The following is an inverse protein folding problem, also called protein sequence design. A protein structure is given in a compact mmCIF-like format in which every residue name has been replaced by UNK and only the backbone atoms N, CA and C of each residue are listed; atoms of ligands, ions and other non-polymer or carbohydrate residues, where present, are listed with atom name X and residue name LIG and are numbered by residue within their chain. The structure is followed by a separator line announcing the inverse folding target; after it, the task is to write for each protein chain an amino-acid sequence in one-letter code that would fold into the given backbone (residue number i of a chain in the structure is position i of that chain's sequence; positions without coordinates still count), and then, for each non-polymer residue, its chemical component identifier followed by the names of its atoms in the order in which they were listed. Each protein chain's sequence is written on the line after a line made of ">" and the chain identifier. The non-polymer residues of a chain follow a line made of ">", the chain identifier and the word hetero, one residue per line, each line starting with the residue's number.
data_IF_735516379886
#
_entry.id   IF_735516379886
#
_cell.length_a   1.000
_cell.length_b   1.000
_cell.length_c   1.000
_cell.angle_alpha   90.00
_cell.angle_beta   90.00
_cell.angle_gamma   90.00
#
_symmetry.space_group_name_H-M   'P 1'
#
loop_
_entity.id
_entity.type
_entity.pdbx_description
1 polymer ?
#
# COMPACT_ATOMS: atom_id res chain seq x y z
N UNK A 1 22.22 6.01 -17.69
CA UNK A 1 20.78 5.83 -17.40
C UNK A 1 20.72 6.84 -15.90
N UNK A 2 20.34 8.23 -16.31
CA UNK A 2 19.40 8.59 -14.82
C UNK A 2 18.71 8.14 -14.25
N UNK A 3 18.78 7.33 -12.94
CA UNK A 3 17.31 7.04 -12.30
C UNK A 3 17.23 8.29 -11.62
N UNK A 4 15.43 8.79 -11.90
CA UNK A 4 15.03 9.90 -11.35
C UNK A 4 14.95 9.84 -9.76
N UNK A 5 15.44 10.81 -9.07
CA UNK A 5 15.23 11.19 -8.00
C UNK A 5 14.29 10.32 -6.75
N UNK A 6 13.41 10.61 -7.43
CA UNK A 6 12.29 9.25 -6.70
C UNK A 6 11.82 8.30 -6.75
N UNK A 7 12.65 7.58 -7.59
CA UNK A 7 13.25 6.07 -7.40
C UNK A 7 14.10 5.99 -6.66
N UNK A 8 14.96 6.13 -6.46
CA UNK A 8 15.91 5.84 -5.66
C UNK A 8 15.41 6.27 -4.24
N UNK A 9 14.66 7.29 -3.95
CA UNK A 9 13.93 7.51 -2.06
C UNK A 9 12.78 6.34 -1.85
N UNK A 10 12.01 5.30 -2.84
CA UNK A 10 11.47 4.34 -2.68
C UNK A 10 12.32 3.02 -2.84
N UNK A 11 13.65 3.02 -3.31
CA UNK A 11 14.39 2.06 -3.27
C UNK A 11 15.39 1.80 -1.96
N UNK A 12 15.28 2.81 -1.68
CA UNK A 12 16.13 3.46 0.26
C UNK A 12 14.84 2.97 0.91
N UNK A 13 13.32 3.09 1.23
CA UNK A 13 12.80 2.56 1.82
C UNK A 13 12.33 1.34 2.04
N UNK A 14 12.01 0.54 0.83
CA UNK A 14 12.27 -0.53 0.94
C UNK A 14 13.62 -1.33 1.29
N UNK A 15 14.64 -0.98 0.85
CA UNK A 15 15.99 -2.15 1.12
C UNK A 15 15.79 -1.27 3.00
N UNK A 16 15.69 -0.33 3.29
CA UNK A 16 15.88 -0.26 4.91
C UNK A 16 14.62 -0.88 5.70
N UNK A 17 13.53 -1.15 5.43
CA UNK A 17 12.60 -1.49 6.20
C UNK A 17 12.63 -3.27 6.05
N UNK A 18 13.61 -3.86 4.63
CA UNK A 18 13.64 -5.23 4.43
C UNK A 18 15.09 -5.82 5.23
N UNK A 19 15.48 -4.90 5.34
CA UNK A 19 16.78 -4.99 6.55
C UNK A 19 16.78 -4.92 8.06
N UNK A 20 15.55 -3.66 8.00
CA UNK A 20 15.55 -4.08 9.27
C UNK A 20 14.68 -5.05 9.95
N UNK A 21 13.84 -5.91 8.91
CA UNK A 21 12.98 -7.10 9.30
C UNK A 21 14.19 -8.10 9.17
N UNK A 22 14.73 -8.35 8.14
CA UNK A 22 15.66 -9.23 8.43
C UNK A 22 16.97 -9.36 9.62
N UNK A 23 17.09 -7.70 10.16
CA UNK A 23 17.87 -7.67 11.66
C UNK A 23 17.36 -8.09 12.55
N UNK A 24 15.67 -7.80 12.76
CA UNK A 24 15.36 -8.26 14.08
C UNK A 24 15.18 -9.86 14.09
N UNK A 25 15.32 -10.55 12.94
CA UNK A 25 15.25 -11.90 12.87
C UNK A 25 16.62 -12.47 12.99
N UNK A 26 17.66 -12.01 12.60
CA UNK A 26 18.57 -12.62 12.07
C UNK A 26 19.82 -11.83 13.69
N UNK A 27 19.56 -11.13 14.32
CA UNK A 27 20.12 -10.75 15.70
C UNK A 27 19.92 -12.05 16.64
N UNK A 28 18.28 -12.11 17.05
CA UNK A 28 18.40 -13.04 18.13
C UNK A 28 18.52 -14.02 18.14
N UNK A 29 18.57 -14.80 16.69
CA UNK A 29 18.84 -16.12 16.60
C UNK A 29 19.95 -16.40 16.34
N UNK A 30 21.59 -15.14 16.43
CA UNK A 30 23.08 -15.44 16.45
C UNK A 30 23.32 -15.60 17.58
N UNK A 31 22.37 -14.32 18.40
CA UNK A 31 22.59 -14.85 19.67
C UNK A 31 21.85 -16.13 20.60
N UNK A 32 20.77 -16.71 20.15
CA UNK A 32 20.70 -17.97 20.40
C UNK A 32 21.47 -18.91 20.20
N UNK A 33 22.13 -19.23 19.01
CA UNK A 33 23.36 -20.11 18.35
C UNK A 33 24.46 -19.95 18.88
N UNK A 34 24.80 -18.48 19.53
CA UNK A 34 26.42 -18.48 20.26
C UNK A 34 25.68 -19.12 21.04
N UNK A 35 24.63 -18.42 22.16
CA UNK A 35 24.60 -19.62 23.68
C UNK A 35 24.76 -21.02 23.72
N UNK A 36 24.05 -21.40 22.81
CA UNK A 36 23.82 -22.90 22.38
C UNK A 36 25.46 -23.56 22.24
N UNK A 37 26.72 -22.43 21.58
CA UNK A 37 27.43 -23.07 20.85
C UNK A 37 28.79 -22.82 22.39
N UNK A 38 27.88 -21.84 23.08
CA UNK A 38 28.68 -21.77 24.18
C UNK A 38 28.45 -22.80 25.68
N UNK A 39 27.32 -23.39 25.39
CA UNK A 39 26.29 -24.12 26.55
C UNK A 39 27.54 -25.60 25.76
N UNK A 40 27.28 -25.79 24.72
CA UNK A 40 28.05 -26.99 24.34
C UNK A 40 29.43 -26.96 24.64
N UNK A 41 30.08 -26.62 24.44
CA UNK A 41 31.57 -26.11 24.68
C UNK A 41 31.52 -26.29 26.47
N UNK A 42 31.24 -25.67 27.05
CA UNK A 42 31.68 -25.91 28.55
C UNK A 42 30.93 -26.99 28.73
N UNK A 43 30.25 -28.20 28.25
CA UNK A 43 29.82 -29.42 28.67
C UNK A 43 30.66 -30.17 27.89
N UNK A 44 31.85 -29.66 27.55
CA UNK A 44 32.74 -30.96 27.17
C UNK A 44 31.98 -31.97 25.88
N UNK A 45 31.12 -31.48 25.75
CA UNK A 45 30.55 -32.06 24.48
C UNK A 45 31.14 -31.44 22.54
N UNK A 46 31.72 -32.56 22.76
CA UNK A 46 32.14 -32.68 20.81
C UNK A 46 31.30 -33.12 20.51
N UNK A 47 30.30 -32.12 19.65
CA UNK A 47 29.20 -31.99 19.15
C UNK A 47 29.38 -32.17 17.83
N UNK A 48 30.27 -33.51 16.94
CA UNK A 48 29.64 -33.42 15.79
C UNK A 48 28.75 -33.18 14.98
N UNK A 49 28.57 -31.68 14.43
CA UNK A 49 27.50 -30.70 14.07
C UNK A 49 26.81 -32.26 13.26
N UNK A 50 25.28 -31.88 14.47
CA UNK A 50 24.84 -32.74 13.84
C UNK A 50 23.68 -32.82 12.66
N UNK A 51 23.44 -33.80 11.67
CA UNK A 51 22.70 -33.27 10.96
C UNK A 51 21.52 -32.42 10.89
N UNK A 52 21.13 -31.98 12.36
CA UNK A 52 19.73 -31.17 13.00
C UNK A 52 20.27 -29.91 13.01
N UNK A 53 21.28 -29.64 13.04
CA UNK A 53 22.06 -28.18 12.99
C UNK A 53 22.18 -27.80 11.51
N UNK A 54 22.59 -28.26 10.69
CA UNK A 54 22.76 -28.23 9.30
C UNK A 54 21.07 -27.99 8.73
N UNK A 55 20.30 -28.69 8.94
CA UNK A 55 18.69 -28.82 8.56
C UNK A 55 18.27 -27.11 9.45
N UNK A 56 18.45 -26.73 10.41
CA UNK A 56 17.88 -25.77 11.01
C UNK A 56 18.93 -24.51 10.50
N UNK A 57 20.02 -24.37 10.07
CA UNK A 57 20.51 -23.35 9.29
C UNK A 57 19.57 -23.01 7.66
N UNK A 58 19.85 -24.45 6.98
CA UNK A 58 19.11 -24.05 5.95
C UNK A 58 18.01 -23.98 5.69
N UNK A 59 16.78 -24.48 6.89
CA UNK A 59 15.63 -23.74 6.85
C UNK A 59 15.50 -22.18 7.33
N UNK A 60 16.36 -21.88 8.11
CA UNK A 60 16.56 -20.47 8.53
C UNK A 60 17.08 -19.71 7.26
N UNK A 61 17.74 -20.06 6.77
CA UNK A 61 17.94 -19.26 5.07
C UNK A 61 16.56 -19.27 4.09
N UNK A 62 16.46 -20.45 3.89
CA UNK A 62 15.31 -20.61 2.74
C UNK A 62 14.31 -19.53 3.39
N UNK A 63 13.97 -19.50 4.60
CA UNK A 63 12.71 -18.81 5.15
C UNK A 63 12.91 -17.43 4.98
N UNK A 64 14.30 -16.88 5.55
CA UNK A 64 14.72 -15.62 5.40
C UNK A 64 14.77 -14.92 3.64
N UNK A 65 15.09 -15.52 2.81
CA UNK A 65 14.92 -15.89 1.55
C UNK A 65 13.38 -15.40 1.27
N UNK A 66 12.58 -16.25 1.43
CA UNK A 66 11.33 -16.07 1.73
C UNK A 66 10.83 -14.62 1.79
N UNK A 67 11.08 -14.27 3.05
CA UNK A 67 10.71 -13.27 3.24
C UNK A 67 10.62 -11.77 2.52
N UNK A 68 12.16 -11.75 2.60
CA UNK A 68 13.10 -11.04 1.17
C UNK A 68 11.69 -11.03 -0.04
N UNK A 69 11.55 -12.16 -0.45
CA UNK A 69 11.30 -12.28 -1.51
C UNK A 69 9.60 -11.63 -1.96
N UNK A 70 8.53 -11.89 -0.57
CA UNK A 70 7.34 -11.50 -0.06
C UNK A 70 7.45 -10.14 0.00
N UNK A 71 8.65 -9.52 0.45
CA UNK A 71 8.38 -7.97 0.76
C UNK A 71 8.84 -7.35 -0.57
N UNK A 72 9.58 -7.87 -1.35
CA UNK A 72 10.25 -7.74 -2.56
C UNK A 72 8.73 -7.67 -3.56
N UNK A 73 8.09 -9.02 -3.42
CA UNK A 73 6.94 -9.03 -4.91
C UNK A 73 6.12 -8.15 -4.15
N UNK A 74 5.41 -7.67 -2.60
CA UNK A 74 4.64 -6.49 -2.56
C UNK A 74 4.86 -5.48 -2.84
N UNK A 75 5.81 -5.02 -2.62
CA UNK A 75 6.99 -3.86 -3.15
C UNK A 75 6.62 -3.27 -4.37
N UNK A 76 6.76 -4.40 -5.54
CA UNK A 76 6.62 -4.46 -6.61
C UNK A 76 5.06 -4.07 -7.05
N UNK A 77 4.06 -5.09 -6.70
CA UNK A 77 2.73 -5.26 -6.94
C UNK A 77 2.53 -3.21 -6.59
N UNK A 78 2.53 -2.98 -4.98
CA UNK A 78 2.58 -1.86 -5.11
C UNK A 78 2.76 -0.52 -5.83
N UNK A 79 4.35 -0.74 -6.31
CA UNK A 79 4.88 0.72 -6.61
C UNK A 79 3.93 0.48 -8.48
N UNK A 80 3.75 -0.85 -9.79
CA UNK A 80 3.16 -1.29 -10.59
C UNK A 80 1.36 -0.24 -10.42
N UNK A 81 1.19 -0.52 -8.74
CA UNK A 81 -0.37 0.55 -9.06
C UNK A 81 -0.33 1.74 -8.76
N UNK A 82 0.73 2.20 -8.10
CA UNK A 82 0.87 3.94 -8.50
C UNK A 82 1.24 4.15 -9.70
N UNK A 83 2.20 3.29 -10.22
CA UNK A 83 2.39 3.93 -11.70
C UNK A 83 1.63 3.80 -12.65
N UNK A 84 0.51 2.66 -12.48
CA UNK A 84 -0.71 2.88 -13.46
C UNK A 84 -1.53 3.83 -13.10
N UNK A 85 -1.87 3.91 -12.15
CA UNK A 85 -2.81 4.98 -11.70
C UNK A 85 -2.27 6.71 -12.03
N UNK A 86 -0.70 6.69 -11.90
CA UNK A 86 -0.03 8.15 -12.40
C UNK A 86 -0.27 8.36 -13.63
N UNK A 87 -0.21 7.05 -14.41
CA UNK A 87 -0.27 6.67 -15.94
C UNK A 87 -2.00 7.36 -16.50
N UNK A 88 -3.05 6.65 -16.13
CA UNK A 88 -4.15 6.51 -16.17
C UNK A 88 -4.48 8.35 -16.23
N UNK A 89 -4.32 9.31 -15.10
CA UNK A 89 -4.70 10.22 -14.66
C UNK A 89 -3.89 10.98 -15.84
N UNK A 90 -2.84 10.69 -16.70
CA UNK A 90 -2.01 11.62 -17.76
C UNK A 90 -2.58 10.98 -19.11
N UNK A 91 -3.73 9.75 -18.86
CA UNK A 91 -4.22 9.60 -20.34
C UNK A 91 -5.79 10.28 -20.54
N UNK A 92 -6.24 10.40 -21.89
CA UNK A 92 -7.42 11.03 -21.93
C UNK A 92 -8.79 10.12 -21.36
N UNK A 93 -8.80 10.52 -20.72
CA UNK A 93 -9.92 9.15 -20.22
C UNK A 93 -11.44 10.07 -20.76
N UNK A 94 -12.31 9.30 -20.96
CA UNK A 94 -13.55 9.54 -21.96
C UNK A 94 -14.81 9.72 -21.46
N UNK A 95 -14.61 9.12 -20.12
CA UNK A 95 -15.82 9.45 -18.74
C UNK A 95 -15.70 8.88 -17.69
N UNK A 96 -15.55 9.71 -16.78
CA UNK A 96 -15.51 9.38 -15.15
C UNK A 96 -17.15 9.48 -14.55
N UNK A 97 -17.21 7.78 -14.07
CA UNK A 97 -18.07 7.72 -13.37
C UNK A 97 -17.81 7.48 -11.49
N UNK A 98 -18.68 9.02 -10.86
CA UNK A 98 -18.41 8.51 -9.91
C UNK A 98 -19.57 7.60 -8.63
N UNK A 99 -19.63 6.60 -8.33
CA UNK A 99 -21.01 5.55 -7.36
C UNK A 99 -20.54 6.17 -5.86
N UNK A 100 -21.79 6.85 -5.19
CA UNK A 100 -21.71 7.25 -3.92
C UNK A 100 -23.25 6.46 -3.51
N UNK A 101 -22.01 5.16 -2.94
CA UNK A 101 -23.78 4.29 -2.45
C UNK A 101 -24.66 3.84 -3.97
N UNK A 102 -25.71 4.02 -4.02
CA UNK A 102 -26.77 3.38 -4.97
C UNK A 102 -26.69 4.59 -6.25
N UNK A 103 -26.30 6.11 -6.01
CA UNK A 103 -25.90 6.85 -6.71
C UNK A 103 -25.05 7.05 -7.50
N UNK A 104 -25.01 6.88 -9.03
CA UNK A 104 -24.24 7.53 -10.35
C UNK A 104 -23.99 8.38 -10.70
N UNK A 105 -23.11 9.49 -10.47
CA UNK A 105 -22.60 10.73 -11.08
C UNK A 105 -22.04 10.54 -12.60
N UNK A 106 -22.14 11.57 -13.34
CA UNK A 106 -20.97 11.08 -15.03
C UNK A 106 -20.65 13.22 -14.41
N UNK A 107 -19.24 12.75 -14.40
CA UNK A 107 -18.79 14.02 -14.06
C UNK A 107 -18.45 14.83 -15.54
N UNK A 108 -18.42 15.82 -15.56
CA UNK A 108 -18.43 16.82 -17.09
C UNK A 108 -16.67 17.07 -16.86
N UNK A 109 -16.14 16.92 -18.58
CA UNK A 109 -14.87 16.96 -18.44
C UNK A 109 -14.00 18.04 -17.53
N UNK A 110 -14.44 19.47 -17.24
CA UNK A 110 -14.10 20.27 -16.78
C UNK A 110 -13.91 19.57 -15.37
N UNK A 111 -15.23 19.11 -14.79
CA UNK A 111 -15.13 18.54 -13.39
C UNK A 111 -13.97 17.52 -13.17
N UNK A 112 -14.18 16.25 -14.16
CA UNK A 112 -13.04 15.58 -14.38
C UNK A 112 -11.88 15.68 -14.07
N UNK A 113 -11.61 16.80 -14.69
CA UNK A 113 -10.08 16.92 -14.67
C UNK A 113 -9.55 17.97 -13.48
N UNK A 114 -10.60 18.59 -12.97
CA UNK A 114 -10.12 19.17 -11.92
C UNK A 114 -10.35 17.82 -10.55
N UNK A 115 -10.85 16.91 -10.54
CA UNK A 115 -10.90 15.51 -9.69
C UNK A 115 -10.12 15.07 -9.79
N UNK A 116 -9.42 14.66 -10.79
CA UNK A 116 -8.63 13.98 -11.53
C UNK A 116 -6.82 15.05 -10.78
N UNK A 117 -6.82 16.06 -10.91
CA UNK A 117 -6.08 16.89 -10.46
C UNK A 117 -5.78 17.33 -8.88
N UNK A 118 -6.56 16.73 -8.28
CA UNK A 118 -7.13 16.59 -6.89
C UNK A 118 -6.57 15.36 -6.06
N UNK A 119 -6.91 14.28 -6.49
CA UNK A 119 -6.49 12.95 -6.69
C UNK A 119 -4.83 12.95 -6.79
N UNK A 120 -4.35 13.54 -7.23
CA UNK A 120 -3.50 13.80 -7.48
C UNK A 120 -2.29 14.76 -6.47
N UNK A 121 -2.64 15.83 -6.78
CA UNK A 121 -2.10 16.57 -6.02
C UNK A 121 -2.25 16.82 -3.97
N UNK A 122 -2.73 16.10 -3.95
CA UNK A 122 -2.83 15.89 -2.21
C UNK A 122 -1.87 15.29 -1.58
N UNK A 123 -1.09 15.67 -0.15
CA UNK A 123 -0.29 15.21 0.31
C UNK A 123 -0.04 14.24 0.75
N UNK A 124 0.92 13.60 0.17
CA UNK A 124 0.99 11.67 0.47
C UNK A 124 1.09 12.09 2.43
N UNK A 125 0.49 11.25 3.40
CA UNK A 125 0.64 10.90 4.95
C UNK A 125 1.23 9.21 4.99
N UNK A 126 1.53 9.17 6.43
CA UNK A 126 1.76 8.05 6.96
C UNK A 126 0.18 7.17 7.06
N UNK A 127 0.71 6.07 6.35
CA UNK A 127 -0.08 4.96 7.10
C UNK A 127 -0.18 4.98 8.68
N UNK A 128 -1.34 4.84 9.14
CA UNK A 128 -2.37 4.73 10.37
C UNK A 128 -3.60 3.56 11.01
N UNK A 129 -3.67 3.37 11.44
CA UNK A 129 -4.48 2.12 12.13
C UNK A 129 -6.29 2.43 12.01
N UNK A 130 -6.57 3.48 11.28
CA UNK A 130 -8.20 4.02 10.82
C UNK A 130 -8.79 3.03 9.81
N UNK A 131 -9.59 3.21 9.69
CA UNK A 131 -10.25 2.72 8.17
C UNK A 131 -11.64 3.62 7.74
N UNK A 132 -11.52 3.85 6.34
CA UNK A 132 -11.99 4.60 5.54
C UNK A 132 -13.28 4.40 5.76
N UNK A 133 -14.20 5.46 6.07
CA UNK A 133 -15.64 5.86 5.75
C UNK A 133 -16.06 6.13 4.65
N UNK A 134 -16.95 6.57 4.13
CA UNK A 134 -17.95 6.96 3.00
C UNK A 134 -17.13 6.56 1.96
N UNK A 135 -17.16 5.50 1.38
CA UNK A 135 -16.17 4.99 0.14
C UNK A 135 -17.30 5.47 -0.52
N UNK A 136 -16.88 5.93 -1.55
CA UNK A 136 -17.32 6.32 -3.32
C UNK A 136 -16.13 5.45 -4.18
N UNK A 137 -16.87 4.82 -5.74
CA UNK A 137 -16.22 4.32 -5.91
C UNK A 137 -16.10 5.49 -7.59
N UNK A 138 -15.03 5.13 -8.14
CA UNK A 138 -14.51 5.60 -9.30
C UNK A 138 -14.18 5.28 -10.83
N UNK A 139 -15.04 5.00 -11.60
CA UNK A 139 -14.67 4.09 -13.04
C UNK A 139 -14.18 5.36 -13.46
N UNK A 140 -12.90 4.98 -14.08
CA UNK A 140 -12.72 5.61 -15.08
C UNK A 140 -12.83 4.95 -16.41
N UNK A 141 -13.66 5.20 -17.36
CA UNK A 141 -13.99 5.08 -18.79
C UNK A 141 -13.13 5.13 -19.73
N UNK A 142 -12.32 4.34 -20.82
CA UNK A 142 -12.09 4.27 -21.46
C UNK A 142 -11.20 3.42 -22.42
N UNK A 143 -9.80 4.10 -22.47
CA UNK A 143 -9.22 2.86 -23.74
C UNK A 143 -8.33 1.75 -22.15
N UNK A 144 -8.86 1.94 -21.19
CA UNK A 144 -8.70 0.65 -19.60
C UNK A 144 -10.09 1.36 -18.87
N UNK A 145 -11.18 0.32 -19.01
CA UNK A 145 -11.95 0.71 -18.00
C UNK A 145 -11.32 0.29 -16.17
N UNK A 146 -10.81 0.96 -15.42
CA UNK A 146 -10.05 1.19 -13.94
C UNK A 146 -11.15 1.34 -13.20
N UNK A 147 -11.39 1.07 -12.00
CA UNK A 147 -12.20 1.24 -10.87
C UNK A 147 -11.30 1.33 -9.77
N UNK A 148 -11.66 2.20 -8.91
CA UNK A 148 -10.63 2.78 -7.60
C UNK A 148 -12.01 2.79 -6.24
N UNK A 149 -11.87 2.10 -5.64
CA UNK A 149 -12.45 2.73 -4.03
C UNK A 149 -11.73 4.16 -3.63
N UNK A 150 -12.33 5.03 -3.31
CA UNK A 150 -12.11 6.26 -2.49
C UNK A 150 -13.01 6.76 -1.13
N UNK A 151 -12.03 5.88 -0.28
CA UNK A 151 -12.88 6.15 1.13
C UNK A 151 -12.14 7.39 2.24
N UNK A 152 -13.01 8.21 2.80
CA UNK A 152 -11.93 9.19 3.64
C UNK A 152 -12.24 8.59 5.33
N UNK A 153 -11.28 9.00 5.54
CA UNK A 153 -10.46 8.83 7.03
C UNK A 153 -11.06 8.86 7.93
N UNK A 154 -11.65 7.92 9.10
CA UNK A 154 -12.82 8.35 10.04
C UNK A 154 -12.26 9.29 11.45
N UNK A 155 -10.97 9.49 11.27
CA UNK A 155 -10.22 9.56 12.50
C UNK A 155 -9.24 11.02 12.53
N UNK A 156 -9.42 11.15 10.93
CA UNK A 156 -8.33 12.63 10.63
C UNK A 156 -9.44 13.04 9.30
N UNK A 157 -9.78 13.99 9.38
CA UNK A 157 -10.52 15.04 8.63
C UNK A 157 -9.75 14.67 7.43
N UNK A 158 -10.27 15.58 6.35
CA UNK A 158 -9.65 16.01 5.26
C UNK A 158 -8.77 14.36 4.28
N UNK A 159 -8.55 13.74 4.99
CA UNK A 159 -7.84 12.30 4.67
C UNK A 159 -8.21 10.82 4.04
N UNK A 160 -7.43 10.44 3.22
CA UNK A 160 -8.52 9.89 1.83
C UNK A 160 -7.12 8.55 1.89
N UNK A 161 -7.94 7.48 1.55
CA UNK A 161 -7.23 6.41 1.14
C UNK A 161 -8.04 5.53 -0.46
N UNK A 162 -7.00 5.69 -1.33
CA UNK A 162 -7.48 5.61 -2.65
C UNK A 162 -6.73 3.97 -2.35
N UNK A 163 -8.34 3.16 -2.92
CA UNK A 163 -7.60 1.51 -3.60
C UNK A 163 -7.77 1.71 -4.75
N UNK A 164 -7.24 0.04 -5.27
CA UNK A 164 -7.77 -0.15 -6.86
C UNK A 164 -8.65 -1.85 -6.87
N UNK A 165 -9.44 -1.74 -6.81
CA UNK A 165 -10.78 -2.33 -6.93
C UNK A 165 -10.82 -3.28 -8.33
N UNK A 166 -10.14 -3.02 -9.32
CA UNK A 166 -10.65 -3.33 -10.13
C UNK A 166 -9.51 -4.90 -10.62
N UNK A 167 -9.07 -5.59 -9.79
CA UNK A 167 -8.25 -6.76 -10.00
C UNK A 167 -8.86 -7.83 -8.72
N UNK A 168 -9.51 -8.68 -9.25
CA UNK A 168 -9.70 -9.39 -8.39
C UNK A 168 -9.07 -10.08 -7.32
N UNK A 169 -9.65 -10.26 -5.56
CA UNK A 169 -8.52 -10.76 -4.42
C UNK A 169 -8.13 -9.45 -4.15
N UNK A 170 -8.33 -8.28 -4.27
CA UNK A 170 -7.55 -6.92 -3.53
C UNK A 170 -8.39 -6.26 -2.49
N UNK A 171 -9.09 -7.10 -1.47
CA UNK A 171 -9.62 -6.45 0.02
C UNK A 171 -8.60 -6.15 1.12
N UNK A 172 -7.48 -6.27 0.83
CA UNK A 172 -6.47 -6.35 1.93
C UNK A 172 -5.86 -4.79 1.81
N UNK A 173 -4.77 -4.62 2.34
CA UNK A 173 -4.05 -3.95 3.01
C UNK A 173 -2.89 -3.33 1.26
N UNK A 174 -2.51 -4.42 0.51
CA UNK A 174 -1.76 -4.81 -0.80
C UNK A 174 -2.64 -3.87 -2.42
N UNK A 175 -4.02 -2.99 -1.91
CA UNK A 175 -4.57 -2.37 -2.96
C UNK A 175 -4.67 -1.23 -2.73
N UNK A 176 -4.26 -0.42 -1.74
CA UNK A 176 -3.80 0.91 -1.84
C UNK A 176 -2.79 1.35 -2.46
N UNK A 177 -3.67 2.46 -3.37
CA UNK A 177 -2.28 3.26 -4.02
C UNK A 177 -1.89 4.32 -3.69
N UNK A 178 -3.37 4.87 -2.78
CA UNK A 178 -2.47 6.56 -1.90
C UNK A 178 -3.05 6.44 -0.77
N UNK A 179 -2.57 7.26 0.40
CA UNK A 179 -3.19 7.55 1.12
C UNK A 179 -2.91 9.13 1.76
N UNK A 180 -3.30 10.03 1.66
CA UNK A 180 -3.30 11.36 1.41
C UNK A 180 -4.37 12.22 2.04
N UNK A 181 -3.88 13.58 2.43
CA UNK A 181 -4.35 14.56 2.75
C UNK A 181 -5.03 15.99 1.49
N UNK A 182 -6.28 15.80 1.45
CA UNK A 182 -6.54 17.13 0.79
C UNK A 182 -7.76 17.63 0.88
N UNK A 183 -7.65 19.34 1.84
CA UNK A 183 -9.05 19.82 1.95
C UNK A 183 -9.68 20.12 1.17
N UNK A 184 -9.04 20.04 -0.71
CA UNK A 184 -9.72 21.05 -1.50
C UNK A 184 -10.38 19.81 -1.96
N UNK A 185 -9.96 18.45 -2.06
CA UNK A 185 -10.99 17.18 -2.23
C UNK A 185 -12.14 17.18 -1.41
N UNK A 186 -11.93 17.21 -0.64
CA UNK A 186 -13.30 17.86 0.73
C UNK A 186 -14.24 18.44 -0.13
N UNK A 187 -13.89 20.04 -0.29
CA UNK A 187 -14.73 20.47 -0.71
C UNK A 187 -15.66 20.47 -2.22
N UNK A 188 -14.68 19.98 -2.91
CA UNK A 188 -14.72 19.40 -4.62
C UNK A 188 -16.24 18.30 -4.26
N UNK A 189 -16.14 17.35 -3.09
CA UNK A 189 -17.28 16.32 -3.12
C UNK A 189 -18.02 17.23 -2.14
N UNK A 190 -17.85 18.04 -1.50
CA UNK A 190 -19.04 19.08 -0.77
C UNK A 190 -20.37 19.55 -1.92
N UNK A 191 -19.70 19.80 -2.91
CA UNK A 191 -20.33 21.04 -3.76
C UNK A 191 -20.60 19.89 -5.14
N UNK A 192 -19.93 18.52 -5.30
CA UNK A 192 -19.85 17.77 -6.31
C UNK A 192 -20.66 16.50 -6.24
N UNK A 193 -20.19 16.08 -5.45
CA UNK A 193 -21.27 15.06 -4.41
C UNK A 193 -22.61 14.71 -4.28
N UNK A 194 -23.20 13.68 -3.37
CA UNK A 194 -24.66 13.70 -3.49
C UNK A 194 -24.78 14.54 -2.18
N UNK A 195 -25.64 15.77 -2.29
CA UNK A 195 -26.03 16.12 -1.21
C UNK A 195 -26.62 15.18 -0.18
N UNK A 196 -26.02 14.81 0.23
CA UNK A 196 -26.32 13.62 1.48
C UNK A 196 -27.50 14.37 2.28
N UNK A 197 -28.42 14.28 2.19
CA UNK A 197 -29.68 15.26 3.57
C UNK A 197 -29.15 14.32 4.57
N UNK A 198 -28.71 15.08 5.69
CA UNK A 198 -28.85 14.41 6.70
C UNK A 198 -29.39 14.57 7.23
N UNK A 199 -31.13 13.77 6.63
CA UNK A 199 -31.77 13.35 7.74
C UNK A 199 -31.19 12.10 9.13
N UNK A 200 -31.39 12.28 9.84
CA UNK A 200 -30.89 12.32 11.41
C UNK A 200 -31.13 10.87 11.15
N UNK A 201 -30.83 9.63 11.17
CA UNK A 201 -31.35 8.60 11.63
C UNK A 201 -32.04 8.72 13.39
N UNK A 202 -33.37 8.47 13.96
CA UNK A 202 -33.39 8.74 14.94
C UNK A 202 -32.99 7.83 15.90
#
# INVERSE_FOLDING_TARGET
>A
MNLSMPTLLTISSILTSSLFTVMILAVPFGVVNAIIEHIDRKAGVETKPSLFNKIVRTLFIATGILVLCSVAMGSCITNKRKDLFTEICKQPVDRILVSFGSENVEFSDNVAREFRSLLQSGRNVLAHHSNPIDEIQIHFEGARNISYSLGKDCDVPNEYWLKDITSPGCESVGCKVRQFQSTELTKFLEIHGPQVSLQEQP
#
